data_IF_114136053107
#
_entry.id   IF_114136053107
#
_cell.length_a   1.000
_cell.length_b   1.000
_cell.length_c   1.000
_cell.angle_alpha   90.00
_cell.angle_beta   90.00
_cell.angle_gamma   90.00
#
_symmetry.space_group_name_H-M   'P 1'
#
loop_
_entity.id
_entity.type
_entity.pdbx_description
1 polymer ?
#
# COMPACT_ATOMS: atom_id res chain seq x y z
N UNK A 1 3.42 8.63 19.01
CA UNK A 1 2.78 7.22 18.91
C UNK A 1 2.95 6.84 16.80
N UNK A 2 3.12 5.60 16.84
CA UNK A 2 4.27 5.07 15.59
C UNK A 2 2.54 4.36 15.10
N UNK A 3 2.75 4.87 13.55
CA UNK A 3 1.99 3.49 12.46
C UNK A 3 2.54 2.65 11.82
N UNK A 4 2.40 1.27 12.20
CA UNK A 4 3.25 0.59 11.19
C UNK A 4 2.41 -0.72 10.32
N UNK A 5 2.81 -0.42 9.14
CA UNK A 5 2.34 -0.78 7.70
C UNK A 5 2.84 -2.14 7.33
N UNK A 6 1.92 -2.65 8.18
CA UNK A 6 2.18 -4.08 7.99
C UNK A 6 1.44 -5.04 6.29
N UNK A 7 2.12 -5.14 5.40
CA UNK A 7 1.59 -5.48 4.17
C UNK A 7 1.97 -6.58 3.27
N UNK A 8 1.88 -7.67 2.96
CA UNK A 8 2.20 -8.75 1.88
C UNK A 8 2.79 -9.73 2.79
N UNK A 9 2.09 -9.86 4.00
CA UNK A 9 2.38 -10.91 4.83
C UNK A 9 1.99 -12.84 4.29
N UNK A 10 2.58 -13.17 4.47
CA UNK A 10 2.81 -14.62 3.57
C UNK A 10 2.54 -15.70 4.25
N UNK A 11 3.22 -15.93 5.42
CA UNK A 11 3.59 -16.58 6.36
C UNK A 11 3.53 -16.62 7.74
N UNK A 12 2.90 -16.99 8.82
CA UNK A 12 2.92 -17.42 10.50
C UNK A 12 5.00 -16.51 10.71
N UNK A 13 5.70 -17.44 10.59
CA UNK A 13 7.07 -16.98 10.11
C UNK A 13 7.79 -15.59 10.10
N UNK A 14 6.93 -14.96 9.09
CA UNK A 14 7.17 -13.52 8.73
C UNK A 14 6.46 -12.72 9.41
N UNK A 15 5.25 -12.98 9.74
CA UNK A 15 4.32 -12.14 10.73
C UNK A 15 4.89 -11.93 12.43
N UNK A 16 5.64 -13.44 12.49
CA UNK A 16 6.36 -13.00 13.78
C UNK A 16 7.44 -11.95 13.49
N UNK A 17 8.47 -12.54 12.67
CA UNK A 17 9.49 -11.38 12.48
C UNK A 17 9.11 -9.90 12.37
N UNK A 18 8.00 -9.38 11.28
CA UNK A 18 7.30 -8.00 11.12
C UNK A 18 6.86 -7.40 12.84
N UNK A 19 6.52 -8.38 13.43
CA UNK A 19 6.05 -8.05 15.09
C UNK A 19 6.71 -7.95 16.09
N UNK A 20 7.71 -8.26 15.69
CA UNK A 20 9.01 -8.32 17.25
C UNK A 20 9.87 -7.04 17.39
N UNK A 21 9.64 -5.76 16.37
CA UNK A 21 9.90 -4.74 16.37
C UNK A 21 8.96 -3.81 16.46
N UNK A 22 7.56 -4.02 17.04
CA UNK A 22 6.99 -3.01 17.47
C UNK A 22 6.51 -3.02 19.28
N UNK A 23 7.25 -2.24 19.40
CA UNK A 23 7.44 -1.56 21.11
C UNK A 23 6.28 -1.73 21.43
N UNK A 24 6.17 -1.80 22.82
CA UNK A 24 5.11 -1.83 24.55
C UNK A 24 5.16 -0.85 24.52
N UNK A 25 6.44 0.26 24.61
CA UNK A 25 6.55 1.59 25.42
C UNK A 25 5.89 2.83 24.94
N UNK A 26 5.40 2.69 23.60
CA UNK A 26 4.65 3.38 23.07
C UNK A 26 3.66 3.01 22.13
N UNK A 27 2.52 3.79 22.23
CA UNK A 27 1.16 3.46 21.80
C UNK A 27 1.27 3.59 20.37
N UNK A 28 1.13 2.30 19.63
CA UNK A 28 1.50 1.99 18.21
C UNK A 28 0.25 1.90 17.67
N UNK A 29 0.32 1.82 16.43
CA UNK A 29 -1.27 1.01 15.41
C UNK A 29 -1.03 0.45 14.45
N UNK A 30 -1.20 -0.74 14.21
CA UNK A 30 -0.80 -1.53 13.14
C UNK A 30 -1.76 -1.48 11.94
N UNK A 31 -1.26 -0.95 11.00
CA UNK A 31 -2.71 -1.05 9.93
C UNK A 31 -2.23 -2.48 8.88
N UNK A 32 -2.80 -2.89 8.96
CA UNK A 32 -2.67 -4.83 8.64
C UNK A 32 -3.75 -4.54 7.26
N UNK A 33 -2.65 -5.23 6.05
CA UNK A 33 -3.13 -5.79 4.94
C UNK A 33 -3.71 -7.15 5.14
N UNK A 34 -4.36 -7.63 4.45
CA UNK A 34 -5.07 -9.34 4.28
C UNK A 34 -3.68 -9.96 3.71
N UNK A 35 -4.23 -10.88 4.97
CA UNK A 35 -2.83 -11.96 4.52
C UNK A 35 -2.56 -12.57 2.82
N UNK A 36 -1.58 -12.54 2.69
CA UNK A 36 -1.50 -12.79 0.92
C UNK A 36 -2.70 -14.21 1.11
N UNK A 37 -2.14 -15.57 1.19
CA UNK A 37 -2.75 -16.42 1.20
C UNK A 37 -4.46 -16.38 1.36
N UNK A 38 -4.62 -15.82 2.11
CA UNK A 38 -6.26 -15.59 2.56
C UNK A 38 -6.96 -14.50 1.19
N UNK A 39 -6.27 -13.48 1.07
CA UNK A 39 -7.04 -12.53 0.02
C UNK A 39 -7.08 -13.77 -1.17
N UNK A 40 -6.22 -14.28 -1.89
CA UNK A 40 -5.80 -15.13 -2.96
C UNK A 40 -6.88 -16.36 -2.71
N UNK A 41 -7.17 -16.66 -1.63
CA UNK A 41 -8.01 -17.94 -1.16
C UNK A 41 -9.68 -17.12 -1.66
N UNK A 42 -10.19 -15.85 -0.81
CA UNK A 42 -11.32 -15.38 -1.49
C UNK A 42 -11.55 -14.77 -2.53
N UNK A 43 -10.42 -13.93 -3.26
CA UNK A 43 -10.72 -13.77 -4.83
C UNK A 43 -10.93 -15.15 -5.56
N UNK A 44 -10.60 -16.55 -5.08
CA UNK A 44 -11.02 -17.46 -5.85
C UNK A 44 -12.39 -17.89 -5.86
N UNK A 45 -12.95 -17.97 -4.48
CA UNK A 45 -14.39 -17.56 -3.81
C UNK A 45 -15.41 -17.08 -4.65
N UNK A 46 -14.65 -15.62 -4.68
CA UNK A 46 -15.51 -14.36 -5.46
C UNK A 46 -15.47 -14.85 -7.46
N UNK A 47 -14.23 -15.40 -7.64
CA UNK A 47 -14.47 -15.91 -9.09
C UNK A 47 -15.30 -17.06 -9.31
N UNK A 48 -16.05 -18.09 -8.43
CA UNK A 48 -16.33 -18.97 -8.54
C UNK A 48 -18.12 -18.70 -8.22
N UNK A 49 -18.08 -17.84 -7.61
CA UNK A 49 -18.92 -17.15 -7.14
C UNK A 49 -19.96 -15.99 -8.83
N UNK A 50 -19.17 -15.75 -9.33
CA UNK A 50 -19.01 -14.88 -10.32
C UNK A 50 -19.43 -16.38 -11.30
N UNK A 51 -19.19 -17.05 -11.39
CA UNK A 51 -19.75 -18.34 -12.37
C UNK A 51 -21.12 -18.89 -11.97
N UNK A 52 -21.23 -18.52 -10.73
CA UNK A 52 -22.35 -19.09 -10.01
C UNK A 52 -22.45 -20.79 -9.62
N UNK A 53 -21.13 -21.04 -9.49
CA UNK A 53 -20.45 -22.47 -8.75
C UNK A 53 -20.79 -22.34 -7.42
N UNK A 54 -22.12 -22.74 -6.90
CA UNK A 54 -22.11 -22.42 -5.40
C UNK A 54 -21.54 -24.08 -4.64
N UNK A 55 -21.27 -24.85 -5.57
CA UNK A 55 -20.62 -26.46 -4.64
C UNK A 55 -19.32 -25.95 -4.36
N UNK A 56 -18.49 -25.66 -5.45
CA UNK A 56 -17.22 -25.10 -5.69
C UNK A 56 -17.19 -23.72 -4.53
N UNK A 57 -17.80 -23.05 -4.53
CA UNK A 57 -17.70 -21.88 -3.25
C UNK A 57 -17.79 -22.32 -2.15
N UNK A 58 -18.80 -23.90 -1.56
CA UNK A 58 -18.81 -23.81 -0.70
C UNK A 58 -17.68 -25.24 -0.38
N UNK A 59 -16.33 -25.59 -1.06
CA UNK A 59 -15.78 -26.70 -1.01
C UNK A 59 -14.52 -25.17 -1.04
N UNK A 60 -14.58 -24.43 -1.36
CA UNK A 60 -13.31 -23.72 -1.12
C UNK A 60 -13.49 -22.65 -0.07
N UNK A 61 -14.47 -22.54 0.77
CA UNK A 61 -14.38 -21.88 2.49
C UNK A 61 -14.47 -23.27 3.09
N UNK A 62 -14.54 -24.05 2.79
CA UNK A 62 -13.98 -25.35 3.56
C UNK A 62 -12.35 -25.70 3.82
N UNK A 63 -12.04 -25.57 2.54
CA UNK A 63 -10.32 -25.22 2.58
C UNK A 63 -9.99 -24.33 3.45
N UNK A 64 -10.38 -22.58 3.05
CA UNK A 64 -10.30 -21.76 3.68
C UNK A 64 -10.47 -21.53 5.13
N UNK A 65 -11.28 -22.46 6.33
CA UNK A 65 -11.21 -22.58 7.02
C UNK A 65 -9.99 -23.67 7.94
N UNK A 66 -9.81 -24.72 6.99
CA UNK A 66 -8.72 -25.25 6.91
C UNK A 66 -7.13 -24.32 7.08
N UNK A 67 -6.86 -23.58 6.61
CA UNK A 67 -5.89 -22.56 6.05
C UNK A 67 -6.04 -21.80 7.06
N UNK A 68 -7.09 -21.12 7.98
CA UNK A 68 -6.83 -20.09 8.86
C UNK A 68 -6.82 -20.86 10.11
N UNK A 69 -6.83 -22.63 10.43
CA UNK A 69 -6.74 -22.96 11.18
C UNK A 69 -5.15 -23.42 11.33
N UNK A 70 -5.04 -23.72 10.18
CA UNK A 70 -2.84 -23.76 10.20
C UNK A 70 -2.10 -22.16 10.41
N UNK A 71 -3.03 -20.94 9.80
CA UNK A 71 -2.22 -19.89 10.76
C UNK A 71 -2.03 -20.03 12.18
N UNK A 72 -3.11 -20.54 12.99
CA UNK A 72 -3.34 -20.47 14.38
C UNK A 72 -3.08 -21.34 15.02
N UNK A 73 -2.27 -22.97 14.11
CA UNK A 73 -1.43 -23.65 15.05
C UNK A 73 -0.12 -22.94 14.44
N UNK A 74 0.71 -22.32 13.60
CA UNK A 74 1.45 -22.08 13.61
C UNK A 74 1.87 -20.51 14.39
N UNK A 75 0.95 -19.92 15.28
CA UNK A 75 1.27 -19.03 15.54
C UNK A 75 0.68 -18.91 17.24
N UNK A 76 0.43 -20.02 17.61
CA UNK A 76 -0.88 -19.96 18.79
C UNK A 76 -0.24 -21.40 19.25
N UNK A 77 0.23 -21.42 20.88
CA UNK A 77 0.74 -22.71 21.47
C UNK A 77 -0.12 -23.12 22.43
N UNK A 78 -1.35 -21.72 22.71
CA UNK A 78 -2.62 -22.35 23.83
C UNK A 78 -3.53 -22.85 23.18
N UNK A 79 -4.14 -24.00 23.30
CA UNK A 79 -5.10 -24.81 22.43
C UNK A 79 -6.28 -23.71 23.24
N UNK A 80 -6.45 -23.25 24.31
CA UNK A 80 -7.83 -22.71 24.37
C UNK A 80 -8.26 -21.60 23.66
N UNK A 81 -6.88 -20.64 23.18
CA UNK A 81 -6.44 -19.66 22.58
C UNK A 81 -7.00 -19.84 21.37
N UNK A 82 -6.25 -20.65 20.55
CA UNK A 82 -7.12 -21.44 19.05
C UNK A 82 -8.56 -21.82 19.09
N UNK A 83 -8.85 -22.33 20.18
CA UNK A 83 -10.46 -22.43 19.58
C UNK A 83 -11.66 -21.55 19.71
N UNK A 84 -11.12 -20.15 20.85
CA UNK A 84 -11.64 -19.00 20.78
C UNK A 84 -11.53 -18.20 19.49
N UNK A 85 -10.29 -17.95 19.09
CA UNK A 85 -10.03 -17.80 17.78
C UNK A 85 -10.49 -18.50 16.44
N UNK A 86 -10.60 -19.71 16.58
CA UNK A 86 -11.31 -20.14 15.34
C UNK A 86 -12.67 -19.95 15.63
N UNK A 87 -13.40 -20.00 17.00
CA UNK A 87 -14.65 -19.68 16.74
C UNK A 87 -15.09 -18.19 16.15
N UNK A 88 -14.24 -17.62 16.32
CA UNK A 88 -14.79 -16.15 15.94
C UNK A 88 -14.37 -15.86 14.44
N UNK A 89 -13.07 -16.78 13.91
CA UNK A 89 -12.87 -16.81 12.37
C UNK A 89 -14.44 -17.49 11.89
N UNK A 90 -14.95 -18.48 12.19
CA UNK A 90 -16.03 -19.08 11.49
C UNK A 90 -17.01 -18.57 11.98
N UNK A 91 -17.32 -17.36 12.91
CA UNK A 91 -18.86 -16.30 12.26
C UNK A 91 -18.38 -15.41 11.35
N UNK A 92 -17.25 -14.82 10.59
CA UNK A 92 -16.78 -14.31 9.55
C UNK A 92 -17.08 -15.20 8.10
N UNK A 93 -16.31 -16.83 8.16
CA UNK A 93 -16.93 -17.91 7.29
C UNK A 93 -18.26 -18.32 6.94
N UNK A 94 -18.99 -18.58 8.15
CA UNK A 94 -20.83 -18.47 8.12
C UNK A 94 -21.07 -17.59 7.83
N UNK A 95 -20.61 -16.17 7.40
CA UNK A 95 -21.10 -14.58 7.24
C UNK A 95 -20.82 -14.73 5.66
N UNK A 96 -19.72 -15.33 5.27
CA UNK A 96 -19.58 -15.10 3.39
C UNK A 96 -20.42 -16.44 2.95
N UNK A 97 -20.63 -17.41 3.69
CA UNK A 97 -21.12 -18.54 3.32
C UNK A 97 -22.69 -18.12 2.89
N UNK A 98 -23.17 -17.74 4.05
CA UNK A 98 -24.79 -16.82 3.92
C UNK A 98 -24.76 -15.53 2.80
N UNK A 99 -23.69 -15.07 2.54
CA UNK A 99 -23.44 -14.12 1.35
C UNK A 99 -23.94 -14.72 0.27
N UNK A 100 -23.03 -15.64 0.28
CA UNK A 100 -22.90 -16.56 -1.19
C UNK A 100 -24.35 -16.93 -1.29
N UNK A 101 -24.78 -17.79 -0.65
CA UNK A 101 -26.57 -18.43 -0.46
C UNK A 101 -27.26 -17.92 -1.45
N UNK A 102 -27.71 -16.83 -0.32
CA UNK A 102 -28.55 -15.91 -0.44
C UNK A 102 -29.16 -14.84 -1.94
N UNK A 103 -27.72 -14.40 -1.74
CA UNK A 103 -27.96 -13.43 -2.90
C UNK A 103 -26.80 -13.69 -4.12
N UNK A 104 -26.61 -14.47 -4.74
CA UNK A 104 -25.16 -14.82 -5.76
C UNK A 104 -24.97 -13.56 -6.32
N UNK A 105 -26.12 -13.22 -6.83
CA UNK A 105 -26.37 -12.11 -8.10
C UNK A 105 -25.97 -10.62 -7.87
N UNK A 106 -25.96 -10.51 -6.72
CA UNK A 106 -25.74 -9.11 -6.08
C UNK A 106 -24.36 -8.85 -5.12
N UNK A 107 -23.59 -9.64 -4.72
CA UNK A 107 -22.94 -10.26 -4.16
C UNK A 107 -21.56 -8.96 -4.49
N UNK A 108 -21.33 -7.86 -3.53
CA UNK A 108 -19.83 -7.08 -3.68
C UNK A 108 -18.96 -8.05 -3.55
N UNK A 109 -17.85 -8.05 -4.42
CA UNK A 109 -16.63 -8.88 -3.85
C UNK A 109 -16.29 -8.00 -2.71
N UNK A 110 -16.09 -6.46 -2.61
CA UNK A 110 -15.55 -6.20 -1.61
C UNK A 110 -15.98 -6.32 -0.01
N UNK A 111 -17.13 -6.79 0.15
CA UNK A 111 -18.10 -7.65 1.20
C UNK A 111 -17.54 -9.06 1.60
N UNK A 112 -16.75 -9.63 0.70
CA UNK A 112 -16.02 -11.00 0.99
C UNK A 112 -14.48 -10.51 1.11
N UNK A 113 -13.99 -9.78 0.68
CA UNK A 113 -12.94 -9.27 0.77
C UNK A 113 -12.52 -8.32 2.18
N UNK A 114 -13.61 -7.82 2.80
CA UNK A 114 -13.88 -7.21 4.10
C UNK A 114 -13.24 -8.71 5.55
N UNK A 115 -14.47 -9.14 5.54
CA UNK A 115 -14.35 -10.32 6.15
C UNK A 115 -12.89 -10.97 6.43
N UNK A 116 -12.26 -11.19 5.11
CA UNK A 116 -10.66 -11.83 4.76
C UNK A 116 -9.76 -10.68 5.64
N UNK A 117 -9.82 -9.08 5.14
CA UNK A 117 -9.03 -8.63 6.52
C UNK A 117 -9.41 -8.27 8.04
N UNK A 118 -11.25 -8.72 8.26
CA UNK A 118 -11.02 -8.81 9.82
C UNK A 118 -10.76 -10.19 10.71
N UNK A 119 -10.59 -11.28 9.67
CA UNK A 119 -9.68 -12.77 9.96
C UNK A 119 -8.72 -12.45 10.20
N UNK A 120 -7.97 -12.13 9.11
CA UNK A 120 -6.24 -11.44 9.52
C UNK A 120 -5.83 -10.74 10.39
N UNK A 121 -7.30 -9.66 11.12
CA UNK A 121 -6.85 -8.83 12.02
C UNK A 121 -7.04 -9.51 13.44
N UNK A 122 -8.10 -10.46 13.15
CA UNK A 122 -8.56 -11.73 14.28
C UNK A 122 -7.03 -12.41 14.48
N UNK A 123 -6.69 -13.19 13.78
CA UNK A 123 -5.20 -14.00 14.00
C UNK A 123 -4.29 -12.77 14.75
N UNK A 124 -4.20 -11.80 14.03
CA UNK A 124 -2.65 -10.88 14.58
C UNK A 124 -3.21 -10.52 15.85
N UNK A 125 -3.98 -10.51 16.10
CA UNK A 125 -4.72 -9.87 17.28
C UNK A 125 -4.36 -11.12 18.79
N UNK A 126 -4.84 -12.34 18.47
CA UNK A 126 -4.77 -13.79 18.99
C UNK A 126 -3.57 -13.60 19.47
N UNK A 127 -2.15 -13.52 18.37
CA UNK A 127 -1.35 -13.74 18.33
C UNK A 127 -0.14 -12.46 19.33
N UNK A 128 -0.94 -11.52 19.03
CA UNK A 128 0.16 -10.70 19.83
C UNK A 128 -0.45 -10.32 21.50
N UNK A 129 -2.05 -11.26 21.73
CA UNK A 129 -2.20 -11.56 23.02
C UNK A 129 -1.49 -12.87 23.70
N UNK A 130 -0.90 -13.89 22.92
CA UNK A 130 0.47 -14.74 23.09
C UNK A 130 1.29 -14.31 23.67
N UNK A 131 2.06 -13.39 22.71
CA UNK A 131 2.91 -12.42 23.28
C UNK A 131 2.96 -11.37 24.19
N UNK A 132 1.81 -11.38 25.49
CA UNK A 132 1.13 -10.54 26.44
C UNK A 132 1.49 -9.32 26.16
N UNK A 133 0.87 -8.88 24.41
CA UNK A 133 0.79 -7.70 23.70
C UNK A 133 -0.78 -7.70 23.87
N UNK A 134 -0.60 -6.32 25.16
CA UNK A 134 -2.40 -6.20 24.91
C UNK A 134 -2.60 -5.22 23.71
N UNK A 135 -3.91 -5.14 22.66
CA UNK A 135 -4.50 -5.02 21.77
C UNK A 135 -6.06 -4.79 21.40
N UNK A 136 -6.36 -3.86 20.57
CA UNK A 136 -7.67 -3.68 20.70
C UNK A 136 -7.74 -3.33 18.83
N UNK A 137 -8.80 -4.18 18.14
CA UNK A 137 -9.24 -4.20 17.14
C UNK A 137 -9.82 -3.50 16.66
N UNK A 138 -9.45 -2.19 15.86
CA UNK A 138 -10.49 -0.97 15.39
C UNK A 138 -10.92 -1.41 14.07
N UNK A 139 -12.44 -1.61 13.73
CA UNK A 139 -12.67 -1.61 12.42
C UNK A 139 -12.98 -0.80 11.43
N UNK A 140 -12.23 -0.54 10.70
CA UNK A 140 -11.77 0.60 9.76
C UNK A 140 -12.92 1.13 9.05
N UNK A 141 -14.33 0.49 9.06
CA UNK A 141 -15.84 1.18 8.45
C UNK A 141 -16.36 1.80 9.12
N UNK A 142 -16.42 1.68 10.31
CA UNK A 142 -16.66 2.96 11.57
C UNK A 142 -15.95 4.38 11.22
N UNK A 143 -14.58 3.94 10.73
CA UNK A 143 -13.88 5.38 10.79
C UNK A 143 -13.74 6.18 9.36
N UNK A 144 -12.83 5.39 8.27
CA UNK A 144 -12.64 5.51 6.92
C UNK A 144 -13.75 5.70 5.61
N UNK A 145 -14.05 6.43 5.62
CA UNK A 145 -14.99 6.66 4.44
C UNK A 145 -14.58 7.44 3.40
N UNK A 146 -14.82 7.42 1.75
CA UNK A 146 -14.30 7.69 0.80
C UNK A 146 -15.69 8.52 0.68
N UNK A 147 -15.11 9.92 -0.33
CA UNK A 147 -15.77 11.03 -0.70
C UNK A 147 -16.59 10.54 -2.20
N UNK A 148 -17.46 11.03 -2.68
CA UNK A 148 -17.91 10.95 -4.27
C UNK A 148 -16.62 10.85 -5.36
N UNK A 149 -15.71 11.62 -4.93
CA UNK A 149 -14.17 11.82 -5.81
C UNK A 149 -13.13 10.36 -5.44
N UNK A 150 -13.77 9.30 -4.58
CA UNK A 150 -12.96 8.32 -4.03
C UNK A 150 -11.75 8.86 -3.52
N UNK A 151 -11.70 9.73 -2.77
CA UNK A 151 -10.59 10.11 -1.79
C UNK A 151 -11.03 10.08 -0.40
N UNK A 152 -10.09 10.16 0.41
CA UNK A 152 -10.64 9.84 1.81
C UNK A 152 -11.73 11.18 1.86
N UNK A 153 -12.44 11.02 2.90
CA UNK A 153 -12.80 12.36 3.61
C UNK A 153 -12.49 12.31 4.76
N UNK A 154 -11.22 13.84 5.35
CA UNK A 154 -11.02 13.87 5.75
C UNK A 154 -11.39 14.16 7.29
N UNK A 155 -12.32 14.86 7.09
CA UNK A 155 -13.33 15.53 7.82
C UNK A 155 -14.12 14.48 8.83
N UNK A 156 -14.80 13.56 7.65
CA UNK A 156 -15.44 12.98 8.62
C UNK A 156 -14.71 11.49 8.99
N UNK A 157 -13.53 11.08 8.75
CA UNK A 157 -12.39 10.21 9.38
C UNK A 157 -11.75 10.60 10.47
N UNK A 158 -11.49 12.23 10.56
CA UNK A 158 -11.31 12.45 12.09
C UNK A 158 -12.31 12.63 12.92
N UNK A 159 -13.45 12.96 13.02
CA UNK A 159 -14.56 13.36 13.84
C UNK A 159 -14.99 11.83 14.22
N UNK A 160 -14.99 11.03 13.56
CA UNK A 160 -15.17 9.27 13.65
C UNK A 160 -13.81 8.68 14.37
N UNK A 161 -12.43 9.07 14.06
CA UNK A 161 -11.79 8.57 15.46
C UNK A 161 -11.93 9.46 16.55
N UNK A 162 -12.19 10.57 16.58
CA UNK A 162 -11.97 11.33 17.84
C UNK A 162 -13.36 10.72 19.09
N UNK A 163 -14.52 10.48 18.09
CA UNK A 163 -15.42 9.54 18.92
C UNK A 163 -15.16 8.17 18.98
N UNK A 164 -14.35 7.56 18.32
CA UNK A 164 -13.80 6.02 18.59
C UNK A 164 -13.18 6.17 19.47
N UNK A 165 -12.05 7.15 19.72
CA UNK A 165 -10.84 7.15 20.49
C UNK A 165 -11.34 7.62 22.25
N UNK A 166 -12.73 8.00 22.32
CA UNK A 166 -13.03 8.17 23.65
C UNK A 166 -13.45 6.72 24.26
N UNK A 167 -14.28 6.20 23.42
CA UNK A 167 -14.65 4.63 23.51
C UNK A 167 -13.58 3.21 23.99
N UNK A 168 -12.90 3.97 22.97
CA UNK A 168 -11.24 3.02 23.08
C UNK A 168 -10.70 2.61 24.38
N UNK A 169 -10.20 1.34 24.68
CA UNK A 169 -9.88 0.92 26.21
C UNK A 169 -8.23 2.01 25.71
N UNK A 170 -8.09 1.87 26.79
CA UNK A 170 -6.44 2.26 27.05
C UNK A 170 -5.19 0.99 27.23
N UNK A 171 -5.26 0.28 25.37
CA UNK A 171 -4.04 -0.27 25.28
C UNK A 171 -2.92 -0.03 24.42
N UNK A 172 -1.84 -0.60 24.80
CA UNK A 172 -0.53 0.32 23.86
C UNK A 172 -0.82 -0.08 22.45
N UNK A 173 -1.55 -1.05 21.48
CA UNK A 173 -1.36 -1.57 20.40
C UNK A 173 -2.65 -1.71 20.01
N UNK A 174 -2.70 -0.53 18.90
CA UNK A 174 -4.42 -0.53 18.00
C UNK A 174 -4.28 -1.51 16.79
N UNK A 175 -4.87 -2.15 16.18
CA UNK A 175 -5.07 -3.10 14.99
C UNK A 175 -5.88 -2.49 14.12
N UNK A 176 -5.59 -2.16 12.87
CA UNK A 176 -6.89 -1.35 11.86
C UNK A 176 -6.49 -2.52 10.75
N UNK A 177 -7.88 -2.63 9.92
CA UNK A 177 -7.65 -3.54 8.74
C UNK A 177 -7.06 -2.24 7.57
N UNK A 178 -5.93 -2.61 6.81
CA UNK A 178 -5.61 -1.56 5.43
C UNK A 178 -7.01 -1.96 3.91
N UNK A 179 -7.12 -0.67 3.64
CA UNK A 179 -7.93 -0.92 2.92
C UNK A 179 -9.68 -0.69 2.68
N UNK A 180 -9.68 -1.52 3.63
CA UNK A 180 -11.19 -1.49 4.29
C UNK A 180 -11.51 -0.05 4.30
N UNK A 181 -13.06 0.32 3.87
CA UNK A 181 -13.22 1.51 4.11
C UNK A 181 -15.15 1.36 4.09
N UNK A 182 -15.66 2.69 4.04
CA UNK A 182 -16.86 2.82 3.44
C UNK A 182 -16.82 4.11 2.03
N UNK A 183 -17.69 3.75 1.49
CA UNK A 183 -17.97 4.93 0.26
C UNK A 183 -18.64 5.52 0.44
N UNK A 184 -19.34 6.42 -0.36
CA UNK A 184 -20.17 7.95 -0.21
C UNK A 184 -21.51 7.39 0.05
N UNK A 185 -21.95 6.66 -0.16
CA UNK A 185 -23.05 5.20 0.32
C UNK A 185 -23.17 5.09 1.19
N UNK A 186 -22.59 4.59 2.17
CA UNK A 186 -22.11 3.95 3.28
C UNK A 186 -21.94 2.75 3.27
N UNK A 187 -21.79 2.02 1.89
CA UNK A 187 -21.64 0.64 2.16
C UNK A 187 -20.46 0.41 2.35
N UNK A 188 -20.09 -0.78 2.55
CA UNK A 188 -18.18 -1.99 2.24
C UNK A 188 -17.60 -1.03 0.99
N UNK A 189 -16.93 -1.00 0.84
CA UNK A 189 -15.34 -0.39 0.04
C UNK A 189 -14.46 -1.03 -0.09
N UNK A 190 -13.32 -1.02 -0.83
CA UNK A 190 -12.27 -1.21 -0.79
C UNK A 190 -11.47 0.43 -1.18
N UNK A 191 -10.73 0.77 -0.19
CA UNK A 191 -9.86 1.81 -0.68
C UNK A 191 -8.87 1.67 -2.28
N UNK A 192 -8.73 2.54 -3.07
CA UNK A 192 -8.39 2.34 -4.23
C UNK A 192 -7.16 1.62 -4.29
N UNK A 193 -6.49 0.97 -5.44
CA UNK A 193 -5.15 0.53 -5.45
C UNK A 193 -3.85 1.68 -5.33
N UNK A 194 -4.06 2.49 -4.58
CA UNK A 194 -3.62 3.85 -4.68
C UNK A 194 -1.98 3.09 -3.66
N UNK A 195 -1.78 2.26 -3.47
CA UNK A 195 -1.23 1.42 -2.33
C UNK A 195 -1.53 1.20 -1.16
N UNK A 196 -0.93 0.69 -0.10
CA UNK A 196 -1.23 0.32 1.58
C UNK A 196 -0.79 1.23 2.08
N UNK A 197 0.81 2.07 1.90
CA UNK A 197 1.63 2.85 2.62
C UNK A 197 0.66 4.41 2.79
N UNK A 198 -0.34 4.73 1.41
CA UNK A 198 -1.07 6.14 1.40
C UNK A 198 -2.21 5.45 2.72
N UNK A 199 -2.80 4.65 2.50
CA UNK A 199 -4.45 4.53 3.41
C UNK A 199 -3.18 4.32 5.17
N UNK A 200 -1.89 3.66 5.59
CA UNK A 200 -1.55 3.92 6.51
C UNK A 200 -0.57 5.61 6.50
N UNK A 201 -0.80 6.09 6.18
CA UNK A 201 -0.29 8.10 5.99
C UNK A 201 -1.94 8.67 6.25
N UNK A 202 -2.54 8.05 5.89
CA UNK A 202 -4.04 8.97 6.24
C UNK A 202 -4.19 8.38 7.43
N UNK A 203 -4.51 7.25 8.07
CA UNK A 203 -4.36 6.78 9.00
C UNK A 203 -3.45 7.16 10.48
N UNK A 204 -2.35 7.89 10.32
CA UNK A 204 -1.06 7.95 11.00
C UNK A 204 -1.67 9.71 10.75
N UNK A 205 -1.70 10.62 9.48
CA UNK A 205 -2.22 11.65 10.03
C UNK A 205 -3.54 11.95 10.41
N UNK A 206 -4.57 11.36 10.81
CA UNK A 206 -5.91 11.66 11.19
C UNK A 206 -5.21 10.87 13.03
N UNK A 207 -4.79 9.94 13.17
CA UNK A 207 -4.72 10.11 14.82
C UNK A 207 -3.49 10.28 14.80
N UNK A 208 -2.81 11.75 14.42
CA UNK A 208 -1.55 12.58 14.91
C UNK A 208 -0.37 11.96 15.55
N UNK A 209 0.41 10.86 14.40
CA UNK A 209 1.07 9.72 15.15
C UNK A 209 2.70 10.74 14.09
N UNK A 210 3.41 10.56 15.04
CA UNK A 210 4.85 10.92 14.71
C UNK A 210 5.50 10.18 13.77
N UNK A 211 5.37 9.05 13.45
CA UNK A 211 5.97 8.44 12.00
C UNK A 211 5.11 7.21 11.87
N UNK A 212 5.36 7.30 10.74
CA UNK A 212 5.24 5.88 10.00
C UNK A 212 5.93 4.61 9.67
N UNK A 213 5.81 3.61 9.69
CA UNK A 213 6.86 2.59 9.37
C UNK A 213 6.44 1.76 8.22
N UNK A 214 6.73 1.95 7.02
CA UNK A 214 6.65 0.51 5.58
C UNK A 214 7.33 0.56 5.19
N UNK A 215 7.07 -0.48 4.41
CA UNK A 215 8.04 -1.02 3.12
C UNK A 215 8.41 -0.26 2.17
N UNK A 216 10.09 -0.62 2.00
CA UNK A 216 10.44 0.01 0.70
C UNK A 216 10.36 -0.68 -0.44
N UNK A 217 9.30 -0.07 -1.44
CA UNK A 217 9.02 -0.60 -2.39
C UNK A 217 10.07 -1.00 -3.53
N UNK A 218 11.25 -0.14 -3.55
CA UNK A 218 12.40 0.05 -4.93
C UNK A 218 13.08 -0.95 -4.46
N UNK A 219 13.94 -1.75 -5.36
CA UNK A 219 14.80 -2.68 -5.33
C UNK A 219 16.22 -1.65 -6.21
N UNK A 220 15.57 -0.93 -7.01
CA UNK A 220 16.82 0.04 -7.18
C UNK A 220 17.38 0.91 -6.69
N UNK A 221 17.10 1.25 -5.01
CA UNK A 221 18.02 1.76 -4.83
C UNK A 221 19.18 1.23 -4.06
N UNK A 222 20.22 1.62 -4.33
CA UNK A 222 20.97 1.10 -3.58
C UNK A 222 21.88 2.20 -2.64
N UNK A 223 21.76 1.97 -1.36
CA UNK A 223 22.28 2.77 -0.63
C UNK A 223 23.93 2.62 -0.08
N UNK A 224 24.26 1.74 -1.06
CA UNK A 224 25.66 1.24 -1.14
C UNK A 224 27.32 2.47 -0.97
N UNK A 225 27.43 2.84 0.42
CA UNK A 225 28.52 3.60 0.21
C UNK A 225 28.05 4.93 1.17
N UNK A 226 26.61 5.05 1.02
CA UNK A 226 26.28 5.94 2.23
C UNK A 226 25.72 5.73 3.44
N UNK A 227 27.23 5.38 4.15
CA UNK A 227 27.10 4.38 5.60
C UNK A 227 26.39 5.49 6.79
N UNK A 228 26.09 7.03 6.85
CA UNK A 228 26.04 8.24 7.61
C UNK A 228 24.44 8.82 7.48
N UNK A 229 23.75 8.64 5.92
CA UNK A 229 23.02 9.93 5.49
C UNK A 229 21.57 8.77 4.83
N UNK A 230 20.62 8.22 5.84
CA UNK A 230 19.53 7.50 5.50
C UNK A 230 18.06 8.43 5.67
N UNK A 231 18.73 9.64 5.72
CA UNK A 231 17.51 10.92 6.02
C UNK A 231 17.49 12.22 4.98
N UNK A 232 15.67 11.65 4.52
CA UNK A 232 16.05 12.95 3.19
C UNK A 232 14.58 13.66 3.67
N UNK A 233 14.92 14.85 3.67
CA UNK A 233 13.71 16.03 3.30
C UNK A 233 12.36 15.86 2.56
N UNK A 234 11.25 16.45 2.79
CA UNK A 234 10.26 15.68 2.08
C UNK A 234 10.48 16.53 0.88
N UNK A 235 11.01 17.47 0.46
CA UNK A 235 11.45 17.78 -1.17
C UNK A 235 12.41 17.13 -1.54
N UNK A 236 13.65 16.37 -1.25
CA UNK A 236 13.92 15.32 -1.88
C UNK A 236 13.77 14.24 -1.93
N UNK A 237 12.91 13.96 -1.47
CA UNK A 237 11.77 12.26 -1.56
C UNK A 237 10.90 12.87 -2.95
N UNK A 238 10.67 13.98 -3.13
CA UNK A 238 9.78 14.19 -4.12
C UNK A 238 10.76 14.42 -5.13
N UNK A 239 11.82 15.15 -5.32
CA UNK A 239 12.60 14.93 -6.17
C UNK A 239 13.21 13.07 -6.63
N UNK A 240 13.09 12.60 -5.73
CA UNK A 240 13.46 10.76 -6.16
C UNK A 240 12.33 10.45 -6.91
N UNK A 241 10.92 10.59 -6.41
CA UNK A 241 9.65 10.24 -7.36
C UNK A 241 9.51 10.69 -8.26
N UNK A 242 9.59 11.90 -8.53
CA UNK A 242 9.75 12.93 -10.14
C UNK A 242 10.77 12.50 -11.05
N UNK A 243 11.96 11.39 -10.19
CA UNK A 243 12.70 11.03 -11.33
C UNK A 243 12.47 9.74 -11.81
N UNK A 244 11.56 9.69 -11.29
CA UNK A 244 10.74 8.05 -11.19
C UNK A 244 11.09 7.15 -10.65
N UNK A 245 11.77 7.11 -9.75
CA UNK A 245 12.22 6.32 -8.45
C UNK A 245 10.38 5.60 -7.49
N UNK A 246 10.42 4.64 -7.64
CA UNK A 246 9.39 4.01 -6.68
C UNK A 246 9.65 4.07 -5.50
N UNK A 247 9.81 5.03 -4.29
CA UNK A 247 9.98 5.04 -2.92
C UNK A 247 8.67 4.91 -2.52
N UNK A 248 7.52 5.59 -2.46
CA UNK A 248 6.56 5.02 -2.13
C UNK A 248 5.48 5.69 -3.00
N UNK A 249 4.01 6.08 -2.56
CA UNK A 249 3.01 6.86 -3.55
C UNK A 249 3.13 7.73 -3.22
N UNK A 250 3.41 8.84 -3.87
CA UNK A 250 3.42 10.62 -4.03
C UNK A 250 2.65 11.11 -3.21
N UNK A 251 1.55 10.85 -3.32
CA UNK A 251 0.42 11.61 -2.15
C UNK A 251 0.96 11.42 -0.78
N UNK A 252 1.58 10.25 -0.38
CA UNK A 252 1.99 9.95 0.97
C UNK A 252 2.72 11.37 1.53
N UNK A 253 3.67 12.00 0.61
CA UNK A 253 4.69 12.75 0.88
C UNK A 253 4.09 13.92 1.53
N UNK A 254 2.71 15.01 0.47
CA UNK A 254 2.05 16.08 0.81
C UNK A 254 1.31 15.60 2.37
N UNK A 255 0.76 14.97 2.67
CA UNK A 255 0.22 14.47 3.71
C UNK A 255 0.79 14.01 5.16
N UNK A 256 1.91 13.83 4.99
CA UNK A 256 3.15 13.02 6.09
C UNK A 256 3.60 15.04 6.28
N UNK A 257 3.96 16.32 5.39
CA UNK A 257 4.70 17.34 5.33
C UNK A 257 3.27 17.86 6.40
N UNK A 258 2.13 18.35 5.82
CA UNK A 258 1.44 18.65 6.55
C UNK A 258 0.66 18.59 8.28
N UNK A 259 0.70 16.99 8.13
CA UNK A 259 0.53 16.30 9.95
C UNK A 259 2.22 16.62 10.50
N UNK A 260 3.18 16.91 9.72
CA UNK A 260 4.47 16.82 10.60
C UNK A 260 4.99 15.89 11.30
N UNK A 261 4.67 14.55 10.11
CA UNK A 261 4.83 12.85 10.40
C UNK A 261 6.04 12.21 9.41
N UNK A 262 7.34 11.99 10.47
CA UNK A 262 8.07 11.06 9.19
C UNK A 262 7.51 10.17 8.75
N UNK A 263 8.76 9.33 7.25
CA UNK A 263 8.15 8.32 6.86
C UNK A 263 9.57 7.55 7.43
N UNK A 264 9.63 5.87 7.97
CA UNK A 264 9.99 5.30 7.92
C UNK A 264 10.63 4.17 7.02
N UNK A 265 10.67 4.31 5.79
CA UNK A 265 11.13 2.87 4.67
C UNK A 265 12.05 1.94 5.10
N UNK A 266 11.27 0.96 5.21
CA UNK A 266 12.45 0.06 5.54
C UNK A 266 12.40 -1.18 4.19
N UNK A 267 13.94 -1.62 4.25
CA UNK A 267 13.93 -2.79 3.55
C UNK A 267 14.55 -3.68 4.15
N UNK A 268 15.42 -3.47 4.72
CA UNK A 268 15.89 -4.76 5.87
C UNK A 268 16.10 -4.04 7.31
N UNK A 269 16.04 -4.64 8.47
CA UNK A 269 16.54 -3.62 9.66
C UNK A 269 17.49 -2.94 9.95
N UNK A 270 18.56 -3.18 8.85
CA UNK A 270 19.86 -2.82 8.83
C UNK A 270 19.83 -1.23 7.48
N UNK A 271 19.30 -1.74 6.98
CA UNK A 271 18.70 -0.58 5.39
C UNK A 271 16.97 0.05 5.77
N UNK A 272 17.24 1.00 6.04
CA UNK A 272 16.06 1.59 6.42
C UNK A 272 16.15 3.62 6.17
N UNK A 273 15.28 3.87 5.32
CA UNK A 273 15.16 5.50 4.89
C UNK A 273 14.05 6.16 5.49
N UNK A 274 14.41 7.32 6.34
CA UNK A 274 14.10 8.58 6.87
C UNK A 274 13.81 9.71 6.11
N UNK A 275 11.96 9.77 6.11
CA UNK A 275 11.91 10.96 5.51
C UNK A 275 11.44 12.15 6.49
N UNK A 276 11.50 13.33 6.71
CA UNK A 276 11.10 13.85 7.31
C UNK A 276 11.52 15.78 7.35
N UNK A 277 10.90 16.61 7.99
CA UNK A 277 11.89 17.98 7.91
C UNK A 277 13.22 18.07 8.64
N UNK A 278 13.58 16.84 8.76
CA UNK A 278 15.18 17.52 9.15
C UNK A 278 16.21 17.43 7.56
N UNK A 279 16.64 18.76 7.93
CA UNK A 279 18.15 18.55 6.88
C UNK A 279 19.59 18.16 7.46
N UNK A 280 19.91 17.19 6.61
CA UNK A 280 21.32 16.87 7.22
C UNK A 280 22.38 17.43 6.13
N UNK A 281 23.61 17.78 6.69
CA UNK A 281 24.30 18.62 5.81
C UNK A 281 25.30 18.18 4.94
N UNK A 282 24.25 16.95 4.20
CA UNK A 282 25.51 16.46 3.56
C UNK A 282 24.79 16.97 2.18
N UNK A 283 26.26 17.39 1.20
CA UNK A 283 26.18 18.04 -0.23
C UNK A 283 25.13 17.21 -1.37
N UNK A 284 25.84 15.90 -0.61
CA UNK A 284 25.14 14.49 -2.22
C UNK A 284 24.50 13.60 -1.32
N UNK A 285 23.14 13.43 -1.11
CA UNK A 285 22.48 12.58 -0.42
C UNK A 285 22.78 11.49 -1.31
N UNK A 286 22.05 10.62 -2.46
CA UNK A 286 22.25 10.21 -3.42
C UNK A 286 22.54 10.26 -4.84
N UNK A 287 22.62 9.39 -5.64
CA UNK A 287 23.16 9.19 -6.74
C UNK A 287 22.01 8.22 -7.22
N UNK A 288 20.83 8.52 -7.96
CA UNK A 288 20.10 8.09 -9.17
C UNK A 288 20.61 7.28 -10.14
N UNK A 289 20.86 5.73 -10.87
CA UNK A 289 20.73 5.58 -12.32
C UNK A 289 20.29 4.91 -12.60
N UNK A 290 19.70 5.10 -14.24
CA UNK A 290 18.82 3.81 -14.53
C UNK A 290 19.24 3.35 -15.22
N UNK A 291 19.48 2.13 -15.96
CA UNK A 291 19.64 1.41 -16.91
C UNK A 291 18.69 0.64 -17.64
N UNK A 292 19.43 0.73 -19.66
CA UNK A 292 18.54 0.26 -20.58
C UNK A 292 17.42 1.59 -20.91
N UNK A 293 18.55 3.05 -20.38
CA UNK A 293 17.76 3.97 -21.21
C UNK A 293 18.44 4.37 -22.77
N UNK A 294 17.42 4.36 -23.20
CA UNK A 294 18.33 5.44 -24.94
C UNK A 294 18.19 6.69 -24.87
N UNK A 295 19.18 7.39 -25.40
CA UNK A 295 18.86 8.51 -25.69
C UNK A 295 18.32 8.86 -27.02
N UNK A 296 17.98 9.46 -27.33
CA UNK A 296 17.27 10.17 -28.59
C UNK A 296 16.94 11.43 -28.78
N UNK A 297 18.01 11.92 -29.92
CA UNK A 297 18.37 13.25 -30.32
C UNK A 297 17.83 13.68 -31.68
N UNK A 298 16.97 14.37 -31.78
CA UNK A 298 16.19 14.73 -32.68
C UNK A 298 16.52 16.11 -33.50
N UNK A 299 16.74 16.51 -34.20
CA UNK A 299 17.28 18.09 -35.38
C UNK A 299 16.22 17.98 -36.23
N UNK A 300 15.78 19.28 -36.27
CA UNK A 300 14.68 19.80 -37.24
C UNK A 300 16.41 20.77 -38.17
N UNK A 301 15.70 19.93 -39.73
CA UNK A 301 16.67 20.93 -40.83
C UNK A 301 16.12 22.09 -41.08
N UNK A 302 15.02 22.49 -40.99
CA UNK A 302 14.33 23.65 -41.46
C UNK A 302 13.88 24.50 -40.25
N UNK A 303 13.58 25.85 -40.61
CA UNK A 303 13.09 26.74 -39.15
C UNK A 303 11.79 26.38 -38.94
N UNK A 304 11.33 25.68 -38.25
CA UNK A 304 10.00 25.26 -37.71
C UNK A 304 10.24 25.98 -36.12
N UNK A 305 9.11 26.73 -35.93
CA UNK A 305 8.95 27.58 -34.58
C UNK A 305 9.00 25.99 -33.73
N UNK A 306 9.65 26.54 -32.67
CA UNK A 306 10.63 25.53 -31.86
C UNK A 306 9.25 24.55 -31.11
N UNK A 307 8.14 25.02 -30.77
CA UNK A 307 7.09 24.75 -30.17
C UNK A 307 6.11 23.77 -30.89
N UNK A 308 5.60 23.71 -31.96
CA UNK A 308 5.42 22.51 -33.21
C UNK A 308 6.56 21.54 -33.73
N UNK A 309 8.05 21.58 -33.63
CA UNK A 309 8.52 20.40 -33.12
C UNK A 309 8.59 20.19 -32.12
N UNK A 310 8.53 20.46 -31.55
CA UNK A 310 8.32 20.13 -29.81
C UNK A 310 7.45 18.83 -29.98
N UNK A 311 6.25 19.65 -30.33
CA UNK A 311 4.64 19.09 -29.92
C UNK A 311 4.69 17.73 -30.91
N UNK A 312 5.06 17.67 -31.87
CA UNK A 312 5.03 16.82 -33.08
C UNK A 312 6.31 15.12 -32.65
N UNK A 313 7.32 15.89 -31.60
CA UNK A 313 8.01 15.05 -31.06
C UNK A 313 7.13 14.72 -29.85
N UNK A 314 6.48 15.03 -29.17
CA UNK A 314 5.81 14.75 -28.05
C UNK A 314 4.44 13.46 -28.73
N UNK A 315 4.18 14.28 -29.81
CA UNK A 315 2.47 13.40 -29.81
C UNK A 315 2.82 12.13 -30.41
N UNK A 316 4.17 11.76 -31.03
CA UNK A 316 4.77 10.64 -31.56
C UNK A 316 4.90 9.70 -30.76
N UNK A 317 5.62 9.87 -29.09
CA UNK A 317 6.07 9.20 -28.37
C UNK A 317 4.72 8.88 -27.31
N UNK A 318 3.76 9.86 -27.22
CA UNK A 318 2.74 9.74 -26.54
C UNK A 318 1.64 8.44 -27.11
N UNK A 319 1.57 8.52 -28.77
CA UNK A 319 1.00 7.53 -29.35
C UNK A 319 1.64 6.67 -29.35
N UNK A 320 2.94 5.90 -29.48
CA UNK A 320 3.88 4.65 -28.53
C UNK A 320 3.93 4.22 -27.42
N UNK A 321 3.23 5.28 -26.45
CA UNK A 321 2.60 4.94 -24.99
C UNK A 321 4.72 5.11 -23.98
N UNK A 322 5.74 5.63 -24.83
CA UNK A 322 6.45 5.62 -24.37
C UNK A 322 7.06 6.25 -23.51
N UNK A 323 7.52 6.29 -22.20
CA UNK A 323 7.62 7.35 -21.41
C UNK A 323 9.20 7.79 -21.48
N UNK A 324 9.21 9.45 -21.05
CA UNK A 324 10.16 10.07 -21.61
C UNK A 324 10.41 10.87 -20.28
N UNK A 325 11.56 10.36 -19.71
CA UNK A 325 12.47 10.63 -18.55
C UNK A 325 12.91 11.42 -18.38
N UNK A 326 13.67 12.27 -19.20
CA UNK A 326 14.66 13.65 -19.53
C UNK A 326 14.13 14.31 -20.73
N UNK A 327 14.19 15.52 -20.79
CA UNK A 327 13.84 16.01 -22.40
C UNK A 327 14.37 17.52 -21.73
N UNK A 328 15.25 17.57 -23.29
CA UNK A 328 16.21 18.75 -23.61
C UNK A 328 15.96 19.14 -24.66
N UNK A 329 15.61 20.73 -24.86
CA UNK A 329 15.24 21.18 -25.90
C UNK A 329 16.21 22.38 -26.17
N UNK A 330 16.21 22.75 -27.57
CA UNK A 330 17.14 24.11 -28.06
C UNK A 330 16.14 24.33 -29.33
N UNK A 331 16.11 25.46 -29.89
CA UNK A 331 15.20 26.30 -31.18
C UNK A 331 15.72 24.84 -31.74
N UNK A 332 16.16 23.99 -32.40
CA UNK A 332 16.16 23.13 -33.49
C UNK A 332 16.54 22.05 -33.38
N UNK A 333 16.17 21.67 -31.94
CA UNK A 333 16.62 20.55 -31.29
C UNK A 333 16.00 19.54 -30.06
N UNK A 334 15.65 18.50 -29.80
CA UNK A 334 15.14 17.57 -28.70
C UNK A 334 15.96 16.44 -28.88
N UNK A 335 16.13 16.62 -27.22
CA UNK A 335 16.75 15.08 -26.93
C UNK A 335 15.98 14.68 -25.89
N UNK A 336 16.37 13.07 -25.75
CA UNK A 336 15.10 12.88 -24.93
C UNK A 336 15.52 11.36 -24.36
N UNK A 337 15.75 11.18 -23.10
CA UNK A 337 15.92 9.72 -22.62
C UNK A 337 14.73 9.01 -22.11
N UNK A 338 14.63 7.64 -22.84
CA UNK A 338 13.76 6.76 -22.77
C UNK A 338 13.65 5.80 -22.85
N UNK A 339 13.00 4.61 -22.59
CA UNK A 339 12.93 3.45 -22.17
C UNK A 339 11.78 2.45 -23.14
N UNK A 340 12.11 1.99 -24.03
CA UNK A 340 11.30 1.04 -25.19
C UNK A 340 12.08 -0.16 -25.49
N UNK A 341 11.54 -0.74 -26.63
CA UNK A 341 12.15 -1.75 -27.02
C UNK A 341 12.83 -0.79 -28.45
N UNK A 342 13.62 -2.11 -29.21
CA UNK A 342 14.41 -1.73 -30.33
C UNK A 342 13.08 -1.45 -31.41
N UNK A 343 12.48 -2.90 -31.39
CA UNK A 343 11.19 -2.57 -32.36
C UNK A 343 10.36 -1.11 -32.58
N UNK A 344 9.72 -0.89 -30.58
CA UNK A 344 8.91 0.48 -30.75
C UNK A 344 10.00 1.78 -31.34
N UNK A 345 11.47 1.70 -30.54
CA UNK A 345 12.45 2.72 -31.23
C UNK A 345 12.42 3.28 -32.86
N UNK A 346 12.19 2.02 -33.66
CA UNK A 346 12.46 1.81 -35.30
C UNK A 346 10.69 2.40 -35.35
N UNK A 347 9.85 2.47 -35.10
CA UNK A 347 8.47 2.28 -35.65
C UNK A 347 8.56 3.65 -35.52
N UNK A 348 9.39 4.37 -34.04
CA UNK A 348 9.35 6.39 -33.90
C UNK A 348 9.72 6.55 -34.80
N UNK A 349 11.54 5.83 -34.93
CA UNK A 349 11.74 6.76 -36.35
C UNK A 349 11.64 6.72 -37.31
N UNK A 350 10.87 5.70 -37.95
CA UNK A 350 10.00 5.57 -38.98
C UNK A 350 8.70 7.32 -39.47
N UNK A 351 8.44 7.17 -38.21
CA UNK A 351 6.74 8.29 -37.92
C UNK A 351 7.89 10.15 -38.44
N UNK A 352 9.04 9.93 -37.85
CA UNK A 352 9.22 10.70 -37.27
C UNK A 352 10.61 11.36 -38.08
N UNK A 353 10.93 10.26 -39.64
CA UNK A 353 11.43 11.17 -40.69
C UNK A 353 10.28 11.02 -41.81
#
# INVERSE_FOLDING_TARGET
>A
MKVYNLENIKSATELKHRTEVISMNERSIIVLDTFTGIAQKLQAVSISLFHLDIEKVMNQLQDFENDCGNWLDNLLSSEMQKAEAAKEIKVHIDQISRLCNENPNIIDDHEIMAHGAMISSLILSYYLEECTKKNFILNSCHFMRLGLDRKPDIKYVKKNVEELMKACPDVPILITQSRLCKNAYDEVDLFPQIGNEYYATVIGAVFHADEIITSLRSDEICFRGMEHTRTLTYGEAENFIDSGIALLHPECIPLARTAGMAIVLIKTPEDTLRISSEKTGTKVKAAVSRRGVVFVKLRSLGVLTSYLFIGKVFDVFEKYKVPVYLATSSNVSVSLAVKCSNDTLRLIYRELH
#
